data_IF_778049990868
#
_entry.id   IF_778049990868
#
_cell.length_a   1.000
_cell.length_b   1.000
_cell.length_c   1.000
_cell.angle_alpha   90.00
_cell.angle_beta   90.00
_cell.angle_gamma   90.00
#
_symmetry.space_group_name_H-M   'P 1'
#
loop_
_entity.id
_entity.type
_entity.pdbx_description
1 polymer ?
#
# COMPACT_ATOMS: atom_id res chain seq x y z
N UNK A 1 -31.07 6.64 48.51
CA UNK A 1 -30.87 7.93 47.77
C UNK A 1 -30.47 8.14 46.48
N UNK A 2 -31.55 8.04 45.56
CA UNK A 2 -31.42 8.40 44.38
C UNK A 2 -30.20 9.91 43.77
N UNK A 3 -29.55 10.07 42.84
CA UNK A 3 -29.36 11.39 42.64
C UNK A 3 -28.92 10.46 41.03
N UNK A 4 -30.26 10.85 40.01
CA UNK A 4 -29.71 10.98 38.31
C UNK A 4 -29.33 12.13 37.94
N UNK A 5 -28.35 12.59 37.36
CA UNK A 5 -28.38 13.72 36.86
C UNK A 5 -28.20 13.29 35.10
N UNK A 6 -29.54 13.59 34.68
CA UNK A 6 -29.25 13.50 33.06
C UNK A 6 -29.01 15.13 32.49
N UNK A 7 -27.99 14.85 32.28
CA UNK A 7 -27.47 15.91 30.54
C UNK A 7 -28.61 15.56 29.33
N UNK A 8 -29.38 15.65 29.01
CA UNK A 8 -29.96 15.24 28.01
C UNK A 8 -29.41 16.74 27.00
N UNK A 9 -29.33 16.50 25.56
CA UNK A 9 -29.73 18.02 24.48
C UNK A 9 -28.55 17.96 23.57
N UNK A 10 -28.19 16.91 22.97
CA UNK A 10 -27.14 17.35 21.09
C UNK A 10 -27.27 16.52 20.91
N UNK A 11 -28.36 15.62 20.36
CA UNK A 11 -29.00 14.28 19.42
C UNK A 11 -29.60 15.23 18.11
N UNK A 12 -28.82 14.90 17.29
CA UNK A 12 -29.30 15.71 15.69
C UNK A 12 -28.42 14.90 14.79
N UNK A 13 -29.46 13.84 14.50
CA UNK A 13 -28.79 12.71 13.19
C UNK A 13 -27.09 12.32 13.39
N UNK A 14 -27.01 11.67 13.48
CA UNK A 14 -25.93 10.53 12.72
C UNK A 14 -26.14 9.31 13.03
N UNK A 15 -27.47 8.54 12.86
CA UNK A 15 -27.84 7.43 13.12
C UNK A 15 -28.01 6.92 12.30
N UNK A 16 -26.66 6.40 11.40
CA UNK A 16 -27.35 5.16 10.16
C UNK A 16 -26.09 3.92 10.05
N UNK A 17 -24.39 4.97 10.68
CA UNK A 17 -23.47 3.78 10.60
C UNK A 17 -22.88 3.76 11.99
N UNK A 18 -23.15 3.55 13.01
CA UNK A 18 -22.65 3.42 14.24
C UNK A 18 -23.35 1.76 14.51
N UNK A 19 -23.79 0.73 14.02
CA UNK A 19 -24.40 -0.16 14.19
C UNK A 19 -23.65 -1.63 14.56
N UNK A 20 -22.31 -1.23 15.08
CA UNK A 20 -21.32 -2.32 15.44
C UNK A 20 -21.97 -3.58 14.85
N UNK A 21 -21.06 -3.42 14.00
CA UNK A 21 -19.94 -4.85 13.65
C UNK A 21 -18.74 -4.63 14.22
N UNK A 22 -18.77 -5.37 15.30
CA UNK A 22 -18.08 -6.33 16.05
C UNK A 22 -17.77 -7.41 16.04
N UNK A 23 -17.35 -7.50 14.52
CA UNK A 23 -16.81 -9.37 14.16
C UNK A 23 -16.25 -9.17 15.26
N UNK A 24 -16.15 -10.17 16.12
CA UNK A 24 -15.22 -10.55 17.02
C UNK A 24 -14.19 -11.68 16.39
N UNK A 25 -13.14 -11.58 17.09
CA UNK A 25 -11.97 -12.11 16.39
C UNK A 25 -12.35 -13.63 16.01
N UNK A 26 -13.42 -14.36 16.97
CA UNK A 26 -14.26 -15.08 16.76
C UNK A 26 -15.20 -15.18 15.86
N UNK A 27 -15.66 -14.28 15.00
CA UNK A 27 -16.41 -14.37 13.77
C UNK A 27 -15.27 -14.72 12.85
N UNK A 28 -14.13 -13.84 12.49
CA UNK A 28 -13.24 -13.63 11.74
C UNK A 28 -12.59 -15.26 11.82
N UNK A 29 -12.34 -15.88 12.77
CA UNK A 29 -11.87 -17.13 12.52
C UNK A 29 -12.66 -18.18 12.04
N UNK A 30 -14.27 -18.05 12.33
CA UNK A 30 -15.12 -18.47 12.39
C UNK A 30 -15.45 -18.60 10.60
N UNK A 31 -15.03 -17.62 9.89
CA UNK A 31 -15.37 -17.11 8.92
C UNK A 31 -14.39 -17.42 7.47
N UNK A 32 -12.95 -17.82 8.77
CA UNK A 32 -12.19 -18.32 8.10
C UNK A 32 -11.57 -19.64 7.89
N UNK A 33 -12.36 -20.05 8.96
CA UNK A 33 -12.69 -22.05 8.99
C UNK A 33 -13.73 -22.40 7.60
N UNK A 34 -14.89 -21.56 7.66
CA UNK A 34 -15.40 -22.21 6.79
C UNK A 34 -14.92 -22.13 5.38
N UNK A 35 -14.27 -20.28 4.98
CA UNK A 35 -13.63 -20.35 3.74
C UNK A 35 -12.80 -21.31 3.64
N UNK A 36 -11.75 -21.52 4.65
CA UNK A 36 -11.19 -23.15 4.45
C UNK A 36 -11.44 -24.42 3.80
N UNK A 37 -12.88 -24.31 4.52
CA UNK A 37 -13.24 -25.84 4.52
C UNK A 37 -13.90 -26.05 2.90
N UNK A 38 -14.60 -24.83 2.00
CA UNK A 38 -14.84 -24.33 1.15
C UNK A 38 -13.99 -24.04 -0.31
N UNK A 39 -12.71 -23.42 0.11
CA UNK A 39 -11.92 -23.20 -0.92
C UNK A 39 -10.05 -24.13 -0.87
N UNK A 40 -10.19 -24.60 -0.01
CA UNK A 40 -9.11 -25.42 0.34
C UNK A 40 -7.50 -24.47 1.16
N UNK A 41 -7.03 -24.54 1.79
CA UNK A 41 -5.59 -23.99 2.34
C UNK A 41 -5.09 -22.50 1.93
N UNK A 42 -5.61 -23.01 0.27
CA UNK A 42 -4.38 -21.35 -0.42
C UNK A 42 -4.92 -20.09 -0.58
N UNK A 43 -6.66 -20.36 -0.87
CA UNK A 43 -7.62 -19.62 -0.70
C UNK A 43 -7.61 -18.67 0.75
N UNK A 44 -7.76 -19.57 1.75
CA UNK A 44 -7.48 -18.84 3.17
C UNK A 44 -6.02 -18.30 3.49
N UNK A 45 -5.04 -18.51 2.65
CA UNK A 45 -3.56 -17.95 3.28
C UNK A 45 -3.23 -17.02 2.10
N UNK A 46 -4.11 -16.69 1.01
CA UNK A 46 -4.14 -15.25 0.26
C UNK A 46 -5.29 -14.91 0.96
N UNK A 47 -6.07 -14.61 1.59
CA UNK A 47 -7.25 -13.90 2.17
C UNK A 47 -6.74 -13.33 3.39
N UNK A 48 -5.52 -14.06 4.11
CA UNK A 48 -5.03 -13.82 5.15
C UNK A 48 -3.55 -12.37 4.72
N UNK A 49 -3.02 -13.25 3.44
CA UNK A 49 -1.81 -12.30 3.07
C UNK A 49 -2.60 -10.86 2.68
N UNK A 50 -3.41 -10.84 1.99
CA UNK A 50 -3.77 -9.36 1.25
C UNK A 50 -4.56 -8.72 2.50
N UNK A 51 -5.69 -9.39 3.68
CA UNK A 51 -5.86 -8.47 4.54
C UNK A 51 -4.46 -7.97 5.59
N UNK A 52 -3.32 -8.89 5.72
CA UNK A 52 -2.37 -8.17 5.96
C UNK A 52 -1.63 -7.24 5.81
N UNK A 53 -1.28 -7.23 4.13
CA UNK A 53 -1.12 -6.09 3.74
C UNK A 53 -1.75 -5.05 3.64
N UNK A 54 -2.79 -5.09 3.97
CA UNK A 54 -4.33 -4.34 4.01
C UNK A 54 -3.89 -3.22 5.43
N UNK A 55 -3.71 -4.06 6.26
CA UNK A 55 -3.71 -3.19 7.58
C UNK A 55 -2.15 -2.87 7.96
N UNK A 56 -1.32 -3.31 7.16
CA UNK A 56 0.30 -2.79 7.33
C UNK A 56 0.35 -1.63 6.67
N UNK A 57 -0.47 -1.33 5.21
CA UNK A 57 -0.98 -0.25 4.74
C UNK A 57 -1.44 1.35 5.40
N UNK A 58 -2.22 0.53 6.04
CA UNK A 58 -3.49 1.58 7.17
C UNK A 58 -2.37 2.16 7.65
N UNK A 59 -1.36 1.30 8.98
CA UNK A 59 -0.25 1.57 10.02
C UNK A 59 0.28 2.41 9.40
N UNK A 60 1.17 1.69 8.34
CA UNK A 60 2.03 2.22 7.43
C UNK A 60 1.66 4.21 7.02
N UNK A 61 0.22 4.59 6.67
CA UNK A 61 -0.37 5.79 6.83
C UNK A 61 -0.07 6.73 7.29
N UNK A 62 -0.99 5.74 8.33
CA UNK A 62 -0.68 6.42 10.32
C UNK A 62 0.58 7.17 10.88
N UNK A 63 1.34 6.11 10.46
CA UNK A 63 2.75 6.45 10.80
C UNK A 63 3.10 7.74 9.77
N UNK A 64 3.00 8.03 8.32
CA UNK A 64 3.41 9.09 7.46
C UNK A 64 3.01 9.98 8.05
N UNK A 65 1.09 10.00 8.27
CA UNK A 65 0.75 10.84 9.38
C UNK A 65 1.56 11.80 9.94
N UNK A 66 2.04 11.00 11.11
CA UNK A 66 2.70 11.29 12.19
C UNK A 66 4.31 11.73 12.37
N UNK A 67 4.97 11.30 11.28
CA UNK A 67 5.85 11.69 10.81
C UNK A 67 6.04 13.04 10.23
N UNK A 68 4.99 13.42 9.43
CA UNK A 68 5.13 14.62 8.66
C UNK A 68 4.16 15.85 9.23
N UNK A 69 3.55 15.38 10.63
CA UNK A 69 3.20 16.37 11.23
C UNK A 69 4.59 16.56 12.61
N UNK A 70 5.46 15.62 12.62
CA UNK A 70 6.90 16.09 14.08
C UNK A 70 7.82 16.70 12.42
N UNK A 71 7.96 16.35 11.38
CA UNK A 71 8.87 17.59 10.43
C UNK A 71 8.14 18.71 10.02
N UNK A 72 7.01 18.67 10.41
CA UNK A 72 6.68 20.31 10.00
C UNK A 72 6.82 21.44 11.71
N UNK A 73 6.70 20.31 12.78
CA UNK A 73 7.25 21.49 13.93
C UNK A 73 8.23 21.19 14.06
N UNK A 74 9.56 20.46 13.52
CA UNK A 74 10.56 20.48 13.23
C UNK A 74 11.39 21.81 12.65
N UNK A 75 10.16 21.95 11.01
CA UNK A 75 10.37 23.16 10.51
C UNK A 75 10.42 24.53 11.45
N UNK A 76 8.97 24.58 11.63
CA UNK A 76 8.52 26.18 12.32
C UNK A 76 9.36 25.92 13.51
N UNK A 77 10.06 25.17 14.22
CA UNK A 77 11.09 25.75 15.28
C UNK A 77 12.59 26.23 14.19
N UNK A 78 13.13 25.67 13.35
CA UNK A 78 13.93 25.93 12.41
C UNK A 78 13.74 27.20 11.76
N UNK A 79 12.74 27.69 11.30
CA UNK A 79 12.38 28.75 11.03
C UNK A 79 12.07 29.95 12.42
N UNK A 80 11.48 29.70 13.46
CA UNK A 80 11.82 30.35 14.84
C UNK A 80 13.29 30.86 15.06
N UNK A 81 14.30 30.07 14.62
CA UNK A 81 15.84 30.03 15.25
C UNK A 81 16.51 30.83 13.83
N UNK A 82 15.97 30.92 12.69
CA UNK A 82 16.32 31.17 11.59
C UNK A 82 15.34 32.39 10.80
N UNK A 83 14.83 33.67 10.73
CA UNK A 83 14.84 34.35 10.45
C UNK A 83 14.15 34.14 8.83
N UNK A 84 13.17 33.61 8.53
CA UNK A 84 12.54 32.87 6.92
C UNK A 84 12.96 31.65 6.14
N UNK A 85 13.59 30.90 7.47
CA UNK A 85 13.46 29.34 6.87
C UNK A 85 13.93 29.18 5.71
N UNK A 86 13.91 27.65 5.45
CA UNK A 86 15.03 27.51 3.92
C UNK A 86 14.13 27.55 2.57
N UNK A 87 12.69 27.58 2.82
CA UNK A 87 12.20 27.84 1.05
C UNK A 87 11.76 29.29 0.78
N UNK A 88 12.48 30.40 1.56
CA UNK A 88 11.70 31.72 1.15
C UNK A 88 12.63 32.98 1.41
N UNK A 89 13.88 32.59 1.32
CA UNK A 89 14.93 33.55 1.27
C UNK A 89 15.81 33.98 0.39
N UNK A 90 15.99 35.17 0.29
CA UNK A 90 16.81 36.47 -0.47
C UNK A 90 18.63 35.88 -0.17
N UNK A 91 19.08 35.35 -1.51
CA UNK A 91 20.53 35.10 -1.49
C UNK A 91 21.48 36.10 -0.56
N UNK A 92 20.99 37.07 -0.08
CA UNK A 92 21.71 38.26 0.64
C UNK A 92 21.89 38.13 1.40
N UNK A 93 20.75 37.35 2.31
CA UNK A 93 21.52 36.44 3.54
C UNK A 93 22.04 35.40 3.91
N UNK A 94 22.29 34.42 2.85
CA UNK A 94 22.94 33.51 2.11
C UNK A 94 24.58 33.70 2.42
N UNK A 95 25.40 34.73 2.33
CA UNK A 95 26.21 35.89 1.81
C UNK A 95 27.04 35.63 3.43
N UNK A 96 26.06 35.22 4.58
CA UNK A 96 27.23 35.29 6.18
C UNK A 96 27.20 36.90 6.38
N UNK A 97 27.17 37.94 5.92
CA UNK A 97 27.23 39.19 6.07
C UNK A 97 26.58 39.43 7.38
N UNK A 98 26.25 38.66 8.48
CA UNK A 98 26.19 39.23 9.64
C UNK A 98 27.08 40.60 9.78
N UNK A 99 26.67 41.56 10.63
CA UNK A 99 27.51 42.82 10.75
C UNK A 99 28.74 42.38 11.71
N UNK A 100 28.35 41.00 12.61
CA UNK A 100 29.16 40.27 13.04
C UNK A 100 29.27 39.28 13.72
N UNK A 101 30.17 37.92 12.92
CA UNK A 101 30.00 36.86 12.91
C UNK A 101 30.12 36.18 14.18
N UNK A 102 28.92 35.19 14.58
CA UNK A 102 29.24 34.56 15.73
C UNK A 102 29.31 33.13 15.48
N UNK A 103 30.16 32.24 15.73
CA UNK A 103 30.03 30.67 15.62
C UNK A 103 29.15 30.10 16.05
N UNK A 104 28.98 30.30 17.53
CA UNK A 104 27.62 29.70 18.17
C UNK A 104 25.98 30.07 17.63
N UNK A 105 26.10 30.65 17.17
CA UNK A 105 24.74 30.95 16.38
C UNK A 105 24.86 30.68 15.36
N UNK A 106 26.05 30.90 14.36
CA UNK A 106 25.76 30.03 13.01
C UNK A 106 26.28 28.36 13.41
N UNK A 107 26.41 27.80 14.23
CA UNK A 107 26.30 26.33 14.57
C UNK A 107 25.28 25.60 14.97
N UNK A 108 24.34 26.80 15.68
CA UNK A 108 22.92 26.85 16.70
C UNK A 108 22.49 26.44 14.97
N UNK A 109 22.29 27.77 14.02
CA UNK A 109 21.18 27.40 12.83
C UNK A 109 21.45 26.51 11.78
N UNK A 110 23.03 25.62 11.97
CA UNK A 110 23.56 24.18 11.14
C UNK A 110 22.77 23.33 11.93
N UNK A 111 22.85 22.71 13.34
CA UNK A 111 21.63 22.13 13.68
C UNK A 111 20.65 22.06 13.85
N UNK A 112 19.95 23.46 13.29
CA UNK A 112 18.19 23.25 13.30
C UNK A 112 18.46 22.82 11.74
N UNK A 113 19.23 23.00 11.07
CA UNK A 113 18.71 22.59 9.55
C UNK A 113 19.32 21.25 9.30
N UNK A 114 20.20 20.87 9.99
CA UNK A 114 20.58 19.15 9.99
C UNK A 114 19.38 18.19 10.78
N UNK A 115 18.59 19.10 11.31
CA UNK A 115 17.54 18.16 12.37
C UNK A 115 16.12 18.42 11.27
N UNK A 116 15.83 19.42 10.60
CA UNK A 116 15.01 19.44 9.65
C UNK A 116 15.34 18.46 8.22
N UNK A 117 16.10 18.76 7.57
CA UNK A 117 16.52 17.95 7.04
C UNK A 117 16.35 16.29 7.57
N UNK A 118 17.13 15.60 8.57
CA UNK A 118 16.64 14.65 9.07
C UNK A 118 15.22 14.10 9.13
N UNK A 119 14.27 15.62 9.55
CA UNK A 119 12.93 14.85 9.54
C UNK A 119 12.27 14.61 8.30
N UNK A 120 12.70 14.84 7.41
CA UNK A 120 12.30 15.19 5.68
C UNK A 120 12.71 14.21 5.26
N UNK A 121 13.67 13.44 5.74
CA UNK A 121 14.46 11.86 5.00
C UNK A 121 13.50 10.48 5.84
N UNK A 122 12.98 11.28 7.05
CA UNK A 122 11.94 10.13 7.48
C UNK A 122 10.66 9.54 7.06
N UNK A 123 10.37 11.26 6.72
CA UNK A 123 9.40 11.24 5.53
C UNK A 123 9.27 10.39 4.60
N UNK A 124 10.01 10.70 3.72
CA UNK A 124 10.68 10.57 2.18
C UNK A 124 10.91 8.81 2.80
N UNK A 125 10.90 8.10 3.32
CA UNK A 125 11.60 6.72 3.85
C UNK A 125 10.03 6.30 3.94
N UNK A 126 9.15 6.96 4.70
CA UNK A 126 7.46 6.59 5.08
C UNK A 126 7.14 6.04 3.62
N UNK A 127 7.29 7.30 2.74
CA UNK A 127 6.63 7.40 1.58
C UNK A 127 6.81 6.47 0.76
N UNK A 128 8.29 5.93 0.53
CA UNK A 128 8.64 4.99 -0.28
C UNK A 128 8.21 3.53 0.25
N UNK A 129 8.05 3.19 1.72
CA UNK A 129 7.49 1.95 2.21
C UNK A 129 5.48 2.24 1.77
N UNK A 130 5.13 2.62 1.73
CA UNK A 130 3.59 3.34 1.04
C UNK A 130 3.70 2.61 0.05
N UNK A 131 4.60 3.04 -0.98
CA UNK A 131 4.76 2.31 -2.09
C UNK A 131 5.30 1.05 -2.38
N UNK A 132 6.04 0.62 -1.59
CA UNK A 132 5.81 -0.49 -1.41
C UNK A 132 5.05 -1.41 -1.39
N UNK A 133 4.59 -1.38 -0.29
CA UNK A 133 2.92 -1.99 -0.35
C UNK A 133 2.41 -1.96 -1.09
N UNK A 134 2.01 -0.40 -1.50
CA UNK A 134 0.64 -0.51 -3.09
C UNK A 134 1.16 -1.40 -4.13
N UNK A 135 2.26 -1.46 -4.37
CA UNK A 135 3.20 -1.79 -5.22
C UNK A 135 2.69 -3.48 -5.11
N UNK A 136 2.97 -4.25 -3.69
CA UNK A 136 2.73 -5.22 -3.24
C UNK A 136 1.25 -5.98 -3.03
N UNK A 137 0.36 -5.24 -3.27
CA UNK A 137 -1.29 -5.54 -3.15
C UNK A 137 -1.70 -5.78 -4.61
N UNK A 138 -0.95 -4.13 -5.51
CA UNK A 138 -1.69 -4.50 -6.61
C UNK A 138 -1.09 -5.63 -7.32
N UNK A 139 0.46 -6.78 -7.01
CA UNK A 139 0.72 -7.33 -8.01
C UNK A 139 -0.18 -8.80 -7.51
N UNK A 140 -0.48 -8.90 -6.16
CA UNK A 140 -1.40 -9.96 -5.81
C UNK A 140 -2.70 -9.76 -6.37
N UNK A 141 -3.35 -8.39 -6.35
CA UNK A 141 -4.64 -8.38 -6.76
C UNK A 141 -3.96 -9.08 -8.51
N UNK A 142 -3.51 -8.27 -9.43
CA UNK A 142 -3.10 -8.64 -10.47
C UNK A 142 -2.62 -10.31 -10.57
N UNK A 143 -2.21 -11.36 -9.76
CA UNK A 143 -1.44 -12.69 -9.88
C UNK A 143 -2.61 -13.35 -9.26
N UNK A 144 -3.70 -12.77 -9.28
CA UNK A 144 -4.78 -13.61 -8.52
C UNK A 144 -5.22 -14.87 -9.44
N UNK A 145 -5.14 -15.84 -8.81
CA UNK A 145 -5.40 -17.33 -9.55
C UNK A 145 -6.85 -17.08 -10.01
N UNK A 146 -7.39 -17.00 -11.26
CA UNK A 146 -8.92 -17.60 -11.63
C UNK A 146 -9.36 -18.62 -11.89
N UNK A 147 -10.22 -19.62 -10.88
CA UNK A 147 -10.34 -20.97 -11.12
C UNK A 147 -11.02 -20.78 -12.90
N UNK A 148 -10.77 -21.84 -13.44
CA UNK A 148 -11.24 -22.38 -14.35
C UNK A 148 -10.96 -23.60 -14.76
N UNK A 149 -12.09 -23.84 -15.83
CA UNK A 149 -12.36 -26.03 -15.81
C UNK A 149 -11.27 -25.98 -17.02
N UNK A 150 -11.33 -27.75 -17.25
CA UNK A 150 -10.34 -28.21 -18.26
C UNK A 150 -11.15 -27.65 -19.26
N UNK A 151 -12.34 -27.73 -19.61
CA UNK A 151 -13.20 -27.61 -20.92
C UNK A 151 -12.41 -26.08 -21.62
N UNK A 152 -12.99 -25.07 -20.39
CA UNK A 152 -12.64 -23.69 -21.06
C UNK A 152 -10.95 -23.62 -21.20
N UNK A 153 -10.11 -24.22 -20.80
CA UNK A 153 -8.41 -24.45 -21.07
C UNK A 153 -8.36 -24.82 -22.06
N UNK A 154 -9.18 -25.89 -22.66
CA UNK A 154 -9.53 -27.10 -23.95
C UNK A 154 -9.61 -25.79 -25.16
N UNK A 155 -11.01 -24.94 -24.79
CA UNK A 155 -11.13 -23.83 -26.03
C UNK A 155 -10.93 -22.77 -25.92
N UNK A 156 -9.50 -22.28 -25.06
CA UNK A 156 -9.14 -20.89 -24.98
C UNK A 156 -8.03 -20.47 -26.10
N UNK A 157 -7.82 -19.68 -26.70
CA UNK A 157 -6.90 -19.41 -27.61
C UNK A 157 -5.76 -18.26 -26.69
N UNK A 158 -6.06 -17.77 -25.70
CA UNK A 158 -5.35 -16.86 -25.14
C UNK A 158 -5.12 -17.32 -23.22
N UNK A 159 -3.55 -17.86 -22.83
CA UNK A 159 -4.09 -17.29 -21.41
C UNK A 159 -2.64 -16.40 -20.80
N UNK A 160 -2.88 -15.48 -19.93
CA UNK A 160 -2.25 -15.12 -19.11
C UNK A 160 -1.46 -15.45 -18.34
N UNK A 161 -0.33 -15.35 -17.88
CA UNK A 161 0.82 -15.40 -17.14
C UNK A 161 1.08 -14.30 -16.78
N UNK A 162 2.37 -14.37 -15.43
CA UNK A 162 3.51 -13.50 -15.12
C UNK A 162 3.88 -12.07 -15.94
N UNK A 163 4.12 -12.62 -16.68
CA UNK A 163 4.64 -11.91 -18.32
C UNK A 163 3.83 -11.37 -18.88
N UNK A 164 1.96 -11.37 -18.70
CA UNK A 164 1.00 -11.27 -19.53
C UNK A 164 -0.02 -12.25 -20.89
N UNK A 165 -0.06 -11.46 -21.65
CA UNK A 165 -1.03 -12.58 -22.48
C UNK A 165 -0.06 -13.50 -23.71
N UNK A 166 -0.50 -14.47 -23.96
CA UNK A 166 0.09 -15.62 -24.50
C UNK A 166 -0.86 -15.78 -25.61
N UNK A 167 -0.81 -16.10 -26.58
CA UNK A 167 -1.29 -16.96 -27.54
C UNK A 167 -0.94 -18.64 -27.62
N UNK A 168 -2.16 -18.53 -27.44
CA UNK A 168 -1.97 -20.86 -27.12
C UNK A 168 -1.89 -21.51 -28.63
N UNK A 169 -0.84 -22.47 -28.54
CA UNK A 169 -0.62 -23.44 -29.38
C UNK A 169 -0.98 -24.33 -29.69
N UNK A 170 -0.85 -25.10 -28.47
CA UNK A 170 -1.46 -26.33 -27.68
C UNK A 170 -1.36 -26.76 -25.93
N UNK A 171 -2.82 -27.09 -25.92
CA UNK A 171 -2.91 -27.54 -24.57
C UNK A 171 -2.16 -29.32 -24.85
N UNK A 172 -1.61 -29.08 -23.64
CA UNK A 172 -1.61 -30.49 -23.42
C UNK A 172 -1.66 -30.93 -21.51
N UNK A 173 -2.17 -32.49 -21.29
CA UNK A 173 -2.56 -32.24 -19.97
C UNK A 173 -1.70 -31.39 -18.66
N UNK A 174 -0.62 -31.25 -19.00
CA UNK A 174 0.28 -30.62 -17.21
C UNK A 174 0.81 -29.68 -18.06
N UNK A 175 0.62 -28.75 -18.87
CA UNK A 175 1.41 -27.75 -19.86
C UNK A 175 0.58 -27.03 -21.47
N UNK A 176 1.18 -25.95 -21.11
CA UNK A 176 0.23 -25.11 -22.51
C UNK A 176 1.38 -24.47 -23.11
N UNK A 177 1.14 -24.97 -24.61
CA UNK A 177 2.46 -24.76 -25.15
C UNK A 177 2.02 -23.08 -25.89
N UNK A 178 3.19 -22.13 -25.94
CA UNK A 178 2.46 -20.59 -26.30
C UNK A 178 3.55 -20.07 -27.61
N UNK A 179 3.14 -19.31 -27.99
CA UNK A 179 4.06 -18.49 -29.05
C UNK A 179 4.34 -17.43 -28.45
N UNK A 180 5.54 -17.39 -28.82
CA UNK A 180 6.73 -16.12 -28.12
C UNK A 180 6.86 -15.38 -29.14
N UNK A 181 6.36 -15.11 -30.04
CA UNK A 181 6.88 -14.11 -31.02
C UNK A 181 7.99 -14.39 -31.68
N UNK A 182 8.68 -15.44 -31.36
CA UNK A 182 9.78 -15.80 -31.93
C UNK A 182 9.59 -17.33 -32.57
N UNK A 183 10.99 -17.95 -33.30
CA UNK A 183 11.01 -18.95 -33.72
C UNK A 183 10.88 -20.52 -33.05
N UNK A 184 10.53 -20.35 -31.95
CA UNK A 184 10.49 -21.53 -31.00
C UNK A 184 8.75 -21.09 -30.17
N UNK A 185 8.07 -22.01 -29.59
CA UNK A 185 7.12 -22.01 -28.58
C UNK A 185 7.85 -22.45 -27.34
N UNK A 186 6.82 -21.85 -26.51
CA UNK A 186 7.80 -21.83 -25.15
C UNK A 186 6.66 -22.65 -24.22
N UNK A 187 6.87 -23.67 -23.00
CA UNK A 187 5.89 -24.54 -22.37
C UNK A 187 5.51 -23.88 -21.20
N UNK A 188 4.84 -23.53 -20.46
CA UNK A 188 3.88 -22.72 -19.73
C UNK A 188 3.31 -23.71 -18.64
N UNK A 189 3.75 -24.62 -17.23
CA UNK A 189 3.57 -25.40 -16.55
C UNK A 189 1.67 -24.81 -16.16
N UNK A 190 0.43 -25.66 -16.15
CA UNK A 190 -0.24 -25.31 -15.59
C UNK A 190 -0.76 -24.32 -14.18
N UNK A 191 -0.20 -24.67 -13.24
CA UNK A 191 0.44 -24.09 -12.11
C UNK A 191 0.27 -22.48 -12.53
N UNK A 192 1.16 -22.27 -13.37
CA UNK A 192 1.78 -20.52 -13.57
C UNK A 192 0.68 -19.92 -14.65
N UNK A 193 -0.90 -20.49 -14.60
CA UNK A 193 -1.44 -19.82 -16.45
C UNK A 193 -2.20 -18.95 -14.81
N UNK A 194 -2.84 -17.90 -14.90
CA UNK A 194 -3.48 -17.06 -14.15
C UNK A 194 -5.06 -17.01 -14.58
N UNK A 195 -4.84 -16.70 -15.75
CA UNK A 195 -6.23 -16.51 -16.44
C UNK A 195 -6.20 -17.24 -17.78
N UNK A 196 -7.33 -17.53 -17.82
CA UNK A 196 -7.85 -18.03 -20.12
C UNK A 196 -8.96 -17.28 -20.27
N UNK A 197 -8.54 -16.97 -21.66
CA UNK A 197 -9.78 -16.74 -22.59
C UNK A 197 -9.86 -16.95 -23.84
N UNK A 198 -11.29 -17.22 -24.41
CA UNK A 198 -11.28 -17.33 -25.51
C UNK A 198 -11.55 -15.95 -26.15
N UNK A 199 -10.78 -15.94 -26.80
CA UNK A 199 -11.41 -14.18 -28.24
C UNK A 199 -11.66 -15.28 -29.17
N UNK A 200 -12.50 -14.20 -29.38
CA UNK A 200 -12.95 -14.44 -31.47
C UNK A 200 -12.10 -14.09 -32.18
N UNK A 201 -11.07 -14.68 -32.63
CA UNK A 201 -10.29 -14.43 -33.62
C UNK A 201 -10.91 -13.44 -34.95
N UNK A 202 -10.81 -12.55 -34.74
CA UNK A 202 -11.37 -11.27 -35.35
C UNK A 202 -10.39 -11.32 -37.09
#
# INVERSE_FOLDING_TARGET
MTATLVCARCMGTWDVWGRDMQVTAEAITQHLAQVHELHGTSAAEAIMTSATLGAKLVDARRNLAAVTERARGTRDQSEAVTVGGITGYDSAVLSGTMRKASPRKQAARLMAYDREAKAWEVVAASERAIRVIESQIKREHRDKLIPYTEDELRACNRIRTDLGWHRVVRVNKTSVSVETGYSWVDRIPLAKVIEVRKVADA
#
